data_IF_273222269766
#
_entry.id   IF_273222269766
#
_cell.length_a   1.000
_cell.length_b   1.000
_cell.length_c   1.000
_cell.angle_alpha   90.00
_cell.angle_beta   90.00
_cell.angle_gamma   90.00
#
_symmetry.space_group_name_H-M   'P 1'
#
loop_
_entity.id
_entity.type
_entity.pdbx_description
1 polymer ?
#
# COMPACT_ATOMS: atom_id res chain seq x y z
N UNK A 1 -50.15 -25.92 -10.43
CA UNK A 1 -50.38 -24.80 -11.38
C UNK A 1 -49.25 -24.00 -11.22
N UNK A 2 -48.09 -24.45 -12.22
CA UNK A 2 -46.48 -23.88 -12.42
C UNK A 2 -47.36 -22.37 -12.28
N UNK A 3 -47.09 -21.74 -11.45
CA UNK A 3 -46.86 -20.34 -11.80
C UNK A 3 -45.92 -19.69 -12.47
N UNK A 4 -45.86 -19.20 -14.25
CA UNK A 4 -44.73 -19.04 -14.86
C UNK A 4 -45.15 -17.10 -14.29
N UNK A 5 -43.84 -16.73 -14.13
CA UNK A 5 -42.86 -15.08 -13.96
C UNK A 5 -43.21 -14.36 -15.57
N UNK A 6 -43.79 -13.75 -14.88
CA UNK A 6 -44.67 -12.59 -15.88
C UNK A 6 -43.48 -12.07 -17.02
N UNK A 7 -43.16 -11.41 -18.03
CA UNK A 7 -42.29 -10.34 -17.94
C UNK A 7 -41.96 -8.98 -17.41
N UNK A 8 -43.29 -8.65 -17.42
CA UNK A 8 -43.09 -7.21 -16.23
C UNK A 8 -42.54 -7.85 -14.91
N UNK A 9 -43.40 -9.03 -14.40
CA UNK A 9 -42.45 -9.42 -13.18
C UNK A 9 -41.15 -9.05 -12.64
N UNK A 10 -40.83 -9.90 -13.89
CA UNK A 10 -39.13 -10.41 -14.37
C UNK A 10 -38.45 -9.14 -14.37
N UNK A 11 -38.93 -8.06 -15.01
CA UNK A 11 -38.58 -6.75 -15.44
C UNK A 11 -38.18 -5.77 -14.03
N UNK A 12 -39.31 -5.68 -13.53
CA UNK A 12 -39.53 -5.32 -12.11
C UNK A 12 -38.77 -5.99 -10.74
N UNK A 13 -38.23 -6.89 -10.69
CA UNK A 13 -37.93 -7.87 -10.00
C UNK A 13 -36.16 -7.06 -10.83
N UNK A 14 -35.83 -7.29 -11.46
CA UNK A 14 -34.41 -6.84 -12.57
C UNK A 14 -33.89 -5.55 -11.97
N UNK A 15 -34.70 -4.38 -12.46
CA UNK A 15 -34.38 -3.30 -12.01
C UNK A 15 -34.76 -2.85 -10.35
N UNK A 16 -35.84 -3.45 -9.92
CA UNK A 16 -35.54 -3.39 -7.97
C UNK A 16 -34.52 -3.86 -7.72
N UNK A 17 -34.12 -4.94 -7.50
CA UNK A 17 -32.94 -5.85 -7.34
C UNK A 17 -31.73 -4.79 -7.59
N UNK A 18 -31.31 -4.67 -8.54
CA UNK A 18 -30.06 -3.94 -8.68
C UNK A 18 -30.63 -2.44 -8.42
N UNK A 19 -31.24 -1.98 -8.27
CA UNK A 19 -31.43 -0.47 -7.76
C UNK A 19 -31.07 -0.72 -5.92
N UNK A 20 -31.54 -1.68 -5.58
CA UNK A 20 -31.63 -1.63 -4.31
C UNK A 20 -29.55 -2.20 -4.09
N UNK A 21 -28.80 -3.14 -4.66
CA UNK A 21 -28.13 -3.46 -4.94
C UNK A 21 -27.10 -2.29 -4.55
N UNK A 22 -27.59 -1.59 -5.91
CA UNK A 22 -26.62 -0.47 -5.97
C UNK A 22 -26.54 0.94 -5.30
N UNK A 23 -27.79 1.11 -4.72
CA UNK A 23 -27.68 1.83 -3.51
C UNK A 23 -27.18 1.43 -2.20
N UNK A 24 -26.87 0.25 -1.74
CA UNK A 24 -25.96 -0.71 -0.68
C UNK A 24 -24.41 -0.61 -0.95
N UNK A 25 -24.32 -0.31 -2.46
CA UNK A 25 -22.78 -0.71 -2.67
C UNK A 25 -22.47 1.03 -2.91
N UNK A 26 -23.30 1.94 -3.23
CA UNK A 26 -22.94 3.55 -2.99
C UNK A 26 -22.93 4.19 -1.46
N UNK A 27 -23.51 3.17 -0.63
CA UNK A 27 -23.56 3.95 0.89
C UNK A 27 -22.21 2.97 1.02
N UNK A 28 -22.10 2.23 1.37
CA UNK A 28 -20.71 0.80 1.63
C UNK A 28 -19.49 1.75 1.48
N UNK A 29 -19.40 2.16 0.57
CA UNK A 29 -18.16 2.81 -0.84
C UNK A 29 -18.02 3.81 -0.38
N UNK A 30 -18.96 5.03 0.14
CA UNK A 30 -18.84 6.26 0.70
C UNK A 30 -19.00 5.88 2.00
N UNK A 31 -19.17 5.47 2.54
CA UNK A 31 -18.50 5.24 4.20
C UNK A 31 -17.45 4.65 4.57
N UNK A 32 -17.08 3.77 3.87
CA UNK A 32 -15.54 3.46 3.45
C UNK A 32 -14.37 4.02 3.11
N UNK A 33 -14.76 5.55 2.09
CA UNK A 33 -13.84 5.98 1.46
C UNK A 33 -13.96 7.10 3.33
N UNK A 34 -14.84 7.79 3.76
CA UNK A 34 -15.26 8.34 4.76
C UNK A 34 -14.23 7.66 6.01
N UNK A 35 -14.23 6.35 6.25
CA UNK A 35 -13.60 6.23 7.40
C UNK A 35 -12.39 6.07 6.66
N UNK A 36 -11.57 5.82 5.63
CA UNK A 36 -9.90 5.32 5.38
C UNK A 36 -9.50 7.03 5.28
N UNK A 37 -10.29 7.96 4.63
CA UNK A 37 -9.96 9.53 4.77
C UNK A 37 -9.35 10.11 6.40
N UNK A 38 -10.61 9.66 7.18
CA UNK A 38 -10.55 10.19 8.53
C UNK A 38 -9.77 9.54 10.16
N UNK A 39 -9.98 8.42 9.55
CA UNK A 39 -9.31 6.96 10.18
C UNK A 39 -8.17 6.22 10.30
N UNK A 40 -7.80 6.11 8.76
CA UNK A 40 -6.64 5.18 8.30
C UNK A 40 -5.88 5.92 8.13
N UNK A 41 -5.88 6.73 6.94
CA UNK A 41 -4.94 7.37 6.09
C UNK A 41 -3.96 8.84 6.90
N UNK A 42 -3.26 8.42 7.25
CA UNK A 42 -2.58 10.26 7.78
C UNK A 42 -2.12 11.27 6.56
N UNK A 43 -3.86 11.85 5.85
CA UNK A 43 -3.99 12.81 5.19
C UNK A 43 -2.73 14.04 5.02
N UNK A 44 -2.32 14.53 6.35
CA UNK A 44 -1.98 15.72 6.74
C UNK A 44 -0.77 15.61 6.59
N UNK A 45 -0.31 14.56 6.66
CA UNK A 45 1.62 14.16 6.20
C UNK A 45 1.92 14.01 5.09
N UNK A 46 1.01 13.96 4.18
CA UNK A 46 0.57 13.63 2.78
C UNK A 46 1.55 14.91 1.97
N UNK A 47 2.90 14.69 2.06
CA UNK A 47 3.91 15.30 1.24
C UNK A 47 4.04 15.31 -0.34
N UNK A 48 4.31 16.60 -0.78
CA UNK A 48 4.85 15.92 -2.31
C UNK A 48 6.27 15.36 -2.28
N UNK A 49 6.89 14.69 -1.46
CA UNK A 49 8.12 14.23 -1.57
C UNK A 49 7.44 12.95 -1.23
N UNK A 50 6.44 12.63 -0.04
CA UNK A 50 5.67 11.25 -0.17
C UNK A 50 5.36 10.80 -1.46
N UNK A 51 4.79 12.23 -1.85
CA UNK A 51 3.86 11.41 -3.54
C UNK A 51 4.93 11.31 -4.80
N UNK A 52 6.17 11.44 -4.94
CA UNK A 52 7.49 11.57 -5.59
C UNK A 52 8.09 9.58 -5.08
N UNK A 53 7.95 9.66 -4.15
CA UNK A 53 8.20 8.36 -3.45
C UNK A 53 7.74 7.14 -3.81
N UNK A 54 6.45 7.53 -3.53
CA UNK A 54 5.48 6.40 -4.23
C UNK A 54 5.87 6.04 -5.64
N UNK A 55 6.16 7.22 -6.52
CA UNK A 55 6.25 7.24 -7.74
C UNK A 55 7.76 6.29 -8.36
N UNK A 56 8.61 6.53 -7.19
CA UNK A 56 10.00 6.10 -7.83
C UNK A 56 9.62 4.58 -7.19
N UNK A 57 8.71 4.01 -5.82
CA UNK A 57 8.47 2.71 -5.77
C UNK A 57 7.47 2.33 -7.12
N UNK A 58 6.72 2.85 -7.93
CA UNK A 58 6.00 2.47 -8.64
C UNK A 58 6.97 1.97 -9.98
N UNK A 59 7.88 3.31 -10.31
CA UNK A 59 8.68 3.49 -11.54
C UNK A 59 9.65 1.70 -11.57
N UNK A 60 10.09 1.70 -10.60
CA UNK A 60 11.10 0.76 -10.13
C UNK A 60 10.67 -0.70 -10.48
N UNK A 61 9.16 -1.04 -10.04
CA UNK A 61 8.25 -2.22 -9.93
C UNK A 61 8.78 -2.56 -8.68
N UNK A 62 9.12 -2.08 -7.61
CA UNK A 62 9.38 -2.93 -6.27
C UNK A 62 7.56 -3.76 -5.75
N UNK A 63 7.02 -3.35 -6.27
CA UNK A 63 5.81 -4.00 -5.69
C UNK A 63 5.83 -5.56 -6.70
N UNK A 64 6.60 -5.95 -7.14
CA UNK A 64 7.16 -7.38 -8.17
C UNK A 64 7.66 -8.40 -6.91
N UNK A 65 8.23 -7.69 -6.17
CA UNK A 65 9.19 -8.53 -5.39
C UNK A 65 7.98 -8.01 -4.02
N UNK A 66 8.18 -6.94 -3.36
CA UNK A 66 7.81 -6.82 -1.45
C UNK A 66 6.17 -6.52 -2.17
N UNK A 67 5.54 -6.46 -0.82
CA UNK A 67 4.19 -5.60 -0.04
C UNK A 67 4.58 -4.58 0.13
N UNK A 68 3.84 -3.75 0.31
CA UNK A 68 3.02 -2.66 1.34
C UNK A 68 1.32 -2.66 1.56
N UNK A 69 0.89 -2.72 2.76
CA UNK A 69 -0.06 -3.17 2.97
C UNK A 69 -0.60 -4.52 3.17
N UNK A 70 0.33 -5.35 2.51
CA UNK A 70 -0.41 -6.49 2.00
C UNK A 70 -0.71 -6.87 0.93
N UNK A 71 -0.16 -5.32 -0.03
CA UNK A 71 -0.34 -5.35 -1.82
C UNK A 71 0.93 -5.70 -2.23
N UNK A 72 1.20 -6.56 -3.29
CA UNK A 72 2.39 -6.87 -4.10
C UNK A 72 2.79 -7.98 -3.63
N UNK A 73 3.96 -8.89 -4.13
CA UNK A 73 4.38 -9.99 -4.32
C UNK A 73 5.31 -10.12 -2.77
N UNK A 74 5.06 -11.99 -2.52
CA UNK A 74 5.53 -12.08 -1.29
C UNK A 74 7.06 -12.77 -1.80
N UNK A 75 7.65 -12.32 -2.28
CA UNK A 75 9.37 -12.86 -3.04
C UNK A 75 10.37 -12.36 -2.09
N UNK A 76 9.98 -10.89 -1.71
CA UNK A 76 10.90 -10.17 -0.50
C UNK A 76 9.74 -9.47 0.79
N UNK A 77 10.86 -9.07 1.43
CA UNK A 77 9.65 -8.45 2.97
C UNK A 77 8.68 -7.45 2.70
N UNK A 78 7.87 -7.45 3.81
CA UNK A 78 6.61 -6.60 3.63
C UNK A 78 7.44 -5.23 4.30
N UNK A 79 6.77 -4.15 3.41
CA UNK A 79 8.08 -2.91 3.51
C UNK A 79 7.06 -1.82 4.37
N UNK A 80 5.85 -2.11 4.73
CA UNK A 80 5.00 -0.44 5.35
C UNK A 80 5.53 -1.06 7.03
N UNK A 81 5.99 -1.09 7.42
CA UNK A 81 6.80 -0.78 8.45
C UNK A 81 8.31 -1.11 8.87
N UNK A 82 9.01 -0.86 7.66
CA UNK A 82 10.88 -1.34 7.50
C UNK A 82 11.19 0.24 8.35
N UNK A 83 10.77 0.88 8.12
CA UNK A 83 11.56 1.92 9.33
C UNK A 83 11.39 1.79 10.80
N UNK A 84 9.85 1.35 11.34
CA UNK A 84 10.04 1.02 12.51
C UNK A 84 10.92 -0.41 12.81
N UNK A 85 10.93 -1.08 12.27
CA UNK A 85 11.72 -2.54 12.35
C UNK A 85 13.29 -1.89 12.14
N UNK A 86 13.83 -0.86 11.78
CA UNK A 86 15.43 -0.74 11.30
C UNK A 86 15.54 0.61 12.35
N UNK A 87 14.23 1.14 13.27
CA UNK A 87 14.54 1.95 14.76
C UNK A 87 14.68 3.34 13.99
N UNK A 88 14.45 3.58 13.48
CA UNK A 88 14.65 4.86 12.24
C UNK A 88 13.57 5.69 12.14
N UNK A 89 12.26 4.99 12.16
CA UNK A 89 11.01 5.79 12.17
C UNK A 89 10.81 7.30 12.76
N UNK A 90 11.47 7.57 13.66
CA UNK A 90 10.81 9.08 14.62
C UNK A 90 12.16 9.87 13.81
N UNK A 91 13.14 9.45 13.34
CA UNK A 91 14.14 10.64 12.64
C UNK A 91 14.33 10.35 10.75
N UNK A 92 13.84 11.23 10.07
CA UNK A 92 13.51 11.23 8.54
C UNK A 92 15.47 11.08 8.11
N UNK A 93 16.36 11.48 8.85
CA UNK A 93 17.73 11.81 8.40
C UNK A 93 18.13 10.47 8.15
N UNK A 94 18.11 9.87 9.53
CA UNK A 94 18.35 8.77 9.87
C UNK A 94 17.75 7.56 8.81
N UNK A 95 16.45 7.94 8.66
CA UNK A 95 15.34 7.04 7.75
C UNK A 95 16.06 7.07 6.48
N UNK A 96 16.55 8.14 6.05
CA UNK A 96 17.45 8.39 4.39
C UNK A 96 18.87 7.42 4.51
N UNK A 97 19.64 7.79 5.11
CA UNK A 97 21.18 7.52 5.95
C UNK A 97 20.72 5.70 5.77
N UNK A 98 19.59 5.30 6.53
CA UNK A 98 19.70 3.46 6.74
C UNK A 98 19.11 3.00 5.57
N UNK A 99 18.10 4.06 4.43
CA UNK A 99 17.72 3.10 3.41
C UNK A 99 18.82 3.53 1.91
N UNK A 100 19.56 4.12 1.84
CA UNK A 100 20.79 4.58 1.77
C UNK A 100 21.52 3.90 1.53
N UNK A 101 22.16 3.23 2.78
CA UNK A 101 23.29 2.35 2.99
C UNK A 101 23.00 0.99 2.50
N UNK A 102 21.69 0.60 2.62
CA UNK A 102 20.92 -0.60 2.25
C UNK A 102 20.69 -0.56 0.87
N UNK A 103 20.31 0.30 0.11
CA UNK A 103 20.25 0.17 -1.29
C UNK A 103 21.57 0.32 -1.97
N UNK A 104 22.64 1.36 -1.48
CA UNK A 104 24.09 0.77 -2.06
C UNK A 104 24.65 -0.10 -2.01
N UNK A 105 24.36 -0.92 -1.00
CA UNK A 105 24.73 -2.20 -0.60
C UNK A 105 24.04 -3.33 -1.27
N UNK A 106 23.21 -3.30 -2.19
CA UNK A 106 22.44 -4.25 -2.94
C UNK A 106 23.65 -4.14 -4.31
N UNK A 107 23.46 -5.72 -4.92
CA UNK A 107 23.14 -7.17 -4.20
C UNK A 107 24.20 -6.97 -3.70
N UNK A 108 23.23 -7.97 -2.56
CA UNK A 108 24.65 -7.83 -1.55
C UNK A 108 25.54 -9.06 -1.29
N UNK A 109 25.90 -10.07 -2.19
CA UNK A 109 26.60 -10.84 -2.96
C UNK A 109 26.25 -12.05 -2.21
N UNK A 110 25.41 -12.35 -1.54
CA UNK A 110 25.40 -13.70 -0.37
C UNK A 110 24.73 -14.77 -0.76
N UNK A 111 25.81 -15.87 -1.73
CA UNK A 111 25.17 -17.10 -1.84
C UNK A 111 24.15 -17.71 -1.42
N UNK A 112 23.19 -18.39 -2.26
CA UNK A 112 21.52 -18.86 -1.94
C UNK A 112 20.60 -18.37 -1.18
N UNK A 113 20.97 -16.96 -0.78
CA UNK A 113 19.64 -15.65 -0.85
C UNK A 113 19.38 -15.16 -1.97
N UNK A 114 17.79 -14.53 -1.94
CA UNK A 114 17.21 -13.71 -3.11
C UNK A 114 17.99 -12.42 -3.09
N UNK A 115 18.17 -12.23 -3.98
CA UNK A 115 18.86 -10.50 -3.98
C UNK A 115 18.03 -9.34 -4.84
N UNK A 116 17.98 -8.50 -3.58
CA UNK A 116 17.61 -7.41 -4.36
C UNK A 116 18.39 -6.60 -5.83
N UNK A 117 18.01 -6.38 -6.93
CA UNK A 117 19.01 -5.29 -7.86
C UNK A 117 19.52 -4.15 -7.35
N UNK A 118 20.76 -3.59 -7.97
CA UNK A 118 20.93 -2.43 -7.73
C UNK A 118 20.09 -1.57 -8.76
N UNK A 119 19.23 -0.28 -8.16
CA UNK A 119 18.32 0.36 -9.46
C UNK A 119 18.94 1.51 -9.14
N UNK A 120 20.47 2.13 -8.57
CA UNK A 120 20.99 3.17 -9.13
C UNK A 120 20.16 4.54 -8.85
N UNK A 121 19.27 4.00 -8.01
CA UNK A 121 18.80 5.93 -7.12
C UNK A 121 19.74 6.67 -6.71
N UNK A 122 19.10 8.13 -7.42
CA UNK A 122 20.02 9.65 -7.10
C UNK A 122 19.44 9.72 -5.30
N UNK A 123 20.17 10.26 -5.13
CA UNK A 123 20.10 10.40 -3.02
C UNK A 123 19.06 11.31 -3.18
N UNK A 124 18.16 12.31 -4.28
CA UNK A 124 16.50 12.74 -3.76
C UNK A 124 15.45 11.53 -3.65
N UNK A 125 16.10 10.58 -5.09
CA UNK A 125 15.22 9.82 -5.00
C UNK A 125 15.04 9.01 -4.01
N UNK A 126 15.81 8.40 -3.40
CA UNK A 126 16.09 7.51 -1.94
C UNK A 126 15.25 8.78 -0.65
N UNK A 127 15.67 9.92 -0.86
CA UNK A 127 15.07 10.61 0.24
C UNK A 127 13.71 10.32 -0.10
N UNK A 128 13.24 10.82 -0.99
CA UNK A 128 11.55 10.63 -1.57
C UNK A 128 10.96 9.64 -1.14
N UNK A 129 11.47 8.36 -1.37
CA UNK A 129 11.35 6.84 -0.78
C UNK A 129 11.55 6.63 0.39
N UNK A 130 12.58 7.27 1.13
CA UNK A 130 12.31 7.07 2.68
C UNK A 130 11.22 8.19 2.87
N UNK A 131 10.42 9.15 2.48
CA UNK A 131 9.68 9.55 2.89
C UNK A 131 8.45 9.57 2.53
N UNK A 132 8.36 8.51 2.03
CA UNK A 132 7.25 7.66 1.74
C UNK A 132 7.07 6.40 2.17
N UNK A 133 8.28 5.73 2.90
CA UNK A 133 7.58 4.85 3.85
C UNK A 133 7.91 5.39 5.53
N UNK A 134 8.52 6.10 5.35
CA UNK A 134 7.82 6.79 6.94
C UNK A 134 6.01 7.00 7.45
N UNK A 135 6.25 7.59 6.00
CA UNK A 135 4.25 8.37 5.73
C UNK A 135 3.82 7.06 5.76
N UNK A 136 3.97 5.82 4.85
CA UNK A 136 3.42 4.34 4.84
C UNK A 136 3.10 4.19 6.58
N UNK A 137 4.29 4.13 7.15
CA UNK A 137 4.03 3.61 8.56
C UNK A 137 3.38 3.93 9.46
N UNK A 138 2.42 5.32 8.92
CA UNK A 138 2.15 6.19 10.15
C UNK A 138 0.49 5.93 9.89
N UNK A 139 0.13 4.74 8.65
CA UNK A 139 -1.20 4.73 7.84
C UNK A 139 -1.97 3.66 9.07
N UNK A 140 -2.76 3.74 9.62
CA UNK A 140 -3.85 3.11 10.30
C UNK A 140 -4.36 1.75 10.17
N UNK A 141 -3.52 0.66 9.64
CA UNK A 141 -3.93 -0.95 8.90
C UNK A 141 -4.46 -1.59 9.97
N UNK A 142 -4.52 -1.59 10.66
CA UNK A 142 -5.52 -2.68 11.61
C UNK A 142 -4.31 -3.58 12.18
N UNK A 143 -3.53 -3.47 12.57
CA UNK A 143 -2.03 -4.37 13.18
C UNK A 143 -1.55 -5.09 11.76
N UNK A 144 -1.51 -4.63 10.54
CA UNK A 144 -0.86 -5.12 9.58
C UNK A 144 0.81 -4.77 9.55
N UNK A 145 1.70 -5.15 9.22
CA UNK A 145 1.89 -6.86 9.02
C UNK A 145 1.33 -7.44 10.14
N UNK A 146 0.81 -8.53 10.25
CA UNK A 146 0.63 -9.53 11.49
C UNK A 146 2.17 -9.80 12.66
N UNK A 147 3.09 -9.37 11.92
CA UNK A 147 4.31 -9.90 12.94
C UNK A 147 5.82 -9.02 12.72
N UNK A 148 6.66 -8.38 12.99
CA UNK A 148 7.44 -7.74 13.18
C UNK A 148 8.66 -8.02 12.25
N UNK A 149 8.63 -9.19 11.99
CA UNK A 149 9.65 -9.34 10.71
C UNK A 149 9.21 -8.83 9.05
N UNK A 150 7.59 -8.50 9.04
CA UNK A 150 7.78 -8.05 7.60
C UNK A 150 6.93 -9.58 6.86
#
# INVERSE_FOLDING_TARGET
>A
MREVMTKTMARNVFYGGSLFFIAIFAFLSWNSVGYIRNHSTNTAALSDSVVRGKRVWEANACIDCHTILGEGAYFAPELSNVMARWGVADDPEAAYETLKGWMEAQPSGVEGRRQMPQFNLSDDEIRDLADFFLWVGTINAQNWPPNDAG
#
